data_IF_983143283901
#
_entry.id   IF_983143283901
#
_cell.length_a   1.000
_cell.length_b   1.000
_cell.length_c   1.000
_cell.angle_alpha   90.00
_cell.angle_beta   90.00
_cell.angle_gamma   90.00
#
_symmetry.space_group_name_H-M   'P 1'
#
loop_
_entity.id
_entity.type
_entity.pdbx_description
1 polymer ?
#
# COMPACT_ATOMS: atom_id res chain seq x y z
N UNK A 1 1.43 6.74 -9.79
CA UNK A 1 2.62 6.56 -8.90
C UNK A 1 2.57 4.67 -8.67
N UNK A 2 3.77 4.18 -9.10
CA UNK A 2 3.76 2.77 -8.62
C UNK A 2 4.54 2.68 -7.59
N UNK A 3 3.83 2.43 -6.04
CA UNK A 3 5.34 2.69 -5.49
C UNK A 3 6.07 1.55 -5.10
N UNK A 4 6.96 1.86 -5.46
CA UNK A 4 8.21 1.54 -5.44
C UNK A 4 8.58 1.34 -3.39
N UNK A 5 8.14 0.23 -2.93
CA UNK A 5 9.03 -0.81 -1.60
C UNK A 5 9.42 -0.43 -0.83
N UNK A 6 10.81 0.87 -1.96
CA UNK A 6 11.97 0.61 -1.50
C UNK A 6 12.34 2.36 -0.43
N UNK A 7 11.72 2.18 0.93
CA UNK A 7 12.18 2.64 1.90
C UNK A 7 11.17 3.09 2.48
N UNK A 8 10.60 2.31 3.20
CA UNK A 8 9.81 2.68 4.43
C UNK A 8 10.75 2.88 5.75
N UNK A 9 11.29 3.88 5.55
CA UNK A 9 11.71 4.63 7.27
C UNK A 9 10.61 5.36 7.82
N UNK A 10 10.79 4.46 8.75
CA UNK A 10 9.68 5.40 10.46
C UNK A 10 8.85 5.79 10.41
N UNK A 11 8.83 6.15 9.26
CA UNK A 11 7.08 7.52 9.66
C UNK A 11 6.20 6.23 9.05
N UNK A 12 6.01 5.26 7.85
CA UNK A 12 5.00 5.41 7.29
C UNK A 12 4.72 3.47 7.94
N UNK A 13 5.18 3.21 9.01
CA UNK A 13 4.73 1.52 9.84
C UNK A 13 3.51 1.96 10.28
N UNK A 14 2.77 3.02 10.00
CA UNK A 14 1.17 3.36 10.54
C UNK A 14 0.41 3.18 9.25
N UNK A 15 0.82 2.74 8.03
CA UNK A 15 0.32 2.40 6.94
C UNK A 15 -0.19 0.85 6.67
N UNK A 16 1.09 0.20 7.12
CA UNK A 16 0.80 -1.50 6.63
C UNK A 16 0.06 -2.16 8.41
N UNK A 17 -1.01 -2.01 8.39
CA UNK A 17 -1.29 -3.06 9.29
C UNK A 17 -1.11 -4.08 9.97
N UNK A 18 -1.40 -5.41 8.85
CA UNK A 18 -0.94 -6.61 8.52
C UNK A 18 -0.35 -7.32 7.12
N UNK A 19 0.64 -7.97 7.36
CA UNK A 19 1.35 -8.73 6.42
C UNK A 19 0.75 -10.10 6.14
N UNK A 20 0.02 -10.78 5.20
CA UNK A 20 -0.30 -12.32 5.23
C UNK A 20 0.60 -12.55 4.24
N UNK A 21 1.25 -13.87 4.72
CA UNK A 21 2.30 -14.71 4.12
C UNK A 21 2.27 -15.79 3.84
N UNK A 22 2.15 -16.63 2.47
CA UNK A 22 2.05 -17.92 2.10
C UNK A 22 2.53 -18.61 2.92
N UNK A 23 2.09 -19.85 3.43
CA UNK A 23 3.31 -20.86 4.46
C UNK A 23 4.23 -21.18 3.55
N UNK A 24 5.42 -21.47 4.44
CA UNK A 24 6.56 -22.06 3.60
C UNK A 24 7.32 -20.35 2.97
N UNK A 25 6.82 -19.45 2.74
CA UNK A 25 7.48 -18.44 2.17
C UNK A 25 8.20 -17.44 2.86
N UNK A 26 9.32 -16.83 2.58
CA UNK A 26 10.35 -16.00 3.31
C UNK A 26 10.03 -14.71 3.49
N UNK A 27 10.00 -14.37 4.53
CA UNK A 27 9.55 -12.69 4.86
C UNK A 27 10.39 -11.80 3.71
N UNK A 28 9.68 -11.05 2.66
CA UNK A 28 10.08 -10.25 1.98
C UNK A 28 11.67 -9.34 2.70
N UNK A 29 13.31 -9.09 2.82
CA UNK A 29 13.50 -8.57 3.31
C UNK A 29 13.37 -7.21 3.13
N UNK A 30 12.75 -6.07 2.49
CA UNK A 30 11.98 -4.79 2.49
C UNK A 30 10.95 -4.54 3.41
N UNK A 31 10.23 -5.80 4.28
CA UNK A 31 8.92 -5.43 4.77
C UNK A 31 9.56 -6.07 5.89
N UNK A 32 10.89 -6.47 6.43
CA UNK A 32 10.79 -6.81 7.90
C UNK A 32 10.93 -6.07 9.27
N UNK A 33 10.47 -4.98 8.76
CA UNK A 33 10.43 -3.87 10.17
C UNK A 33 9.18 -3.12 9.80
N UNK A 34 8.31 -3.35 8.39
CA UNK A 34 7.17 -2.58 8.29
C UNK A 34 6.18 -2.75 8.68
N UNK A 35 5.43 -3.99 9.39
CA UNK A 35 4.65 -4.14 9.66
C UNK A 35 3.87 -5.01 10.82
N UNK A 36 3.13 -4.22 11.58
CA UNK A 36 2.81 -4.29 13.15
C UNK A 36 2.53 -6.19 13.28
N UNK A 37 2.06 -6.73 12.71
CA UNK A 37 1.44 -8.27 12.47
C UNK A 37 1.62 -8.85 11.26
N UNK A 38 2.29 -10.03 11.45
CA UNK A 38 2.15 -10.84 10.31
C UNK A 38 1.13 -12.42 10.15
N UNK A 39 0.64 -12.90 9.60
CA UNK A 39 0.09 -13.97 9.34
C UNK A 39 0.62 -14.80 8.52
N UNK A 40 0.49 -15.99 8.67
CA UNK A 40 0.79 -16.98 7.70
C UNK A 40 -0.57 -17.45 7.40
N UNK A 41 -0.80 -17.71 6.16
CA UNK A 41 -1.99 -18.68 5.05
C UNK A 41 -1.43 -19.71 4.11
N UNK A 42 -2.61 -20.28 4.12
CA UNK A 42 -2.43 -21.54 3.28
C UNK A 42 -2.69 -21.19 1.70
N UNK A 43 -2.36 -22.00 0.99
CA UNK A 43 -2.57 -21.35 -0.40
C UNK A 43 -4.17 -20.86 -0.92
N UNK A 44 -5.30 -22.36 -0.36
CA UNK A 44 -6.58 -21.58 -0.25
C UNK A 44 -6.98 -20.71 0.39
N UNK A 45 -6.18 -19.76 1.35
CA UNK A 45 -7.01 -18.85 1.88
C UNK A 45 -6.43 -17.66 0.69
N UNK A 46 -4.59 -17.63 0.40
CA UNK A 46 -4.27 -17.02 -0.42
C UNK A 46 -4.98 -16.69 -1.82
N UNK A 47 -5.20 -17.69 -2.38
CA UNK A 47 -5.85 -17.58 -3.86
C UNK A 47 -7.50 -16.88 -3.48
N UNK A 48 -8.14 -17.04 -2.41
CA UNK A 48 -9.10 -16.54 -1.98
C UNK A 48 -9.25 -14.55 -1.91
N UNK A 49 -8.43 -14.52 -0.91
CA UNK A 49 -7.81 -12.58 -0.57
C UNK A 49 -7.36 -11.89 -1.49
N UNK A 50 -6.51 -13.16 -3.02
CA UNK A 50 -5.86 -12.12 -3.61
C UNK A 50 -6.68 -11.75 -4.79
N UNK A 51 -8.39 -12.80 -4.96
CA UNK A 51 -9.26 -12.03 -5.92
C UNK A 51 -9.11 -11.95 -7.25
N UNK A 52 -7.82 -12.88 -7.82
CA UNK A 52 -7.30 -12.61 -9.72
C UNK A 52 -6.98 -13.95 -9.95
N UNK A 53 -7.68 -14.17 -10.82
CA UNK A 53 -7.56 -15.68 -11.42
C UNK A 53 -6.26 -15.94 -11.82
N UNK A 54 -5.12 -15.33 -11.71
CA UNK A 54 -4.08 -15.34 -12.11
C UNK A 54 -3.35 -14.95 -11.22
N UNK A 55 -3.03 -16.07 -9.20
CA UNK A 55 -2.40 -15.81 -8.23
C UNK A 55 -1.74 -16.59 -8.09
N UNK A 56 -1.00 -17.83 -9.11
CA UNK A 56 -0.02 -19.08 -8.57
C UNK A 56 1.44 -18.46 -8.19
N UNK A 57 1.60 -17.27 -8.30
CA UNK A 57 2.56 -16.67 -8.23
C UNK A 57 3.00 -15.53 -6.88
N UNK A 58 1.40 -15.10 -6.06
CA UNK A 58 1.36 -14.24 -5.47
C UNK A 58 1.87 -14.86 -3.84
N UNK A 59 2.73 -14.35 -3.55
CA UNK A 59 3.48 -14.88 -2.00
C UNK A 59 3.08 -14.25 -0.92
N UNK A 60 2.76 -13.16 -0.92
CA UNK A 60 2.42 -12.42 0.14
C UNK A 60 0.73 -11.11 -0.38
N UNK A 61 0.48 -10.95 0.54
CA UNK A 61 -0.71 -9.96 0.59
C UNK A 61 -0.17 -8.86 1.52
N UNK A 62 -0.97 -7.60 1.76
CA UNK A 62 -0.95 -6.51 3.00
C UNK A 62 -2.56 -5.82 2.95
N UNK A 63 -2.40 -5.62 4.09
CA UNK A 63 -3.12 -4.78 4.32
C UNK A 63 -2.93 -3.57 4.69
N UNK A 64 -3.58 -2.89 4.19
CA UNK A 64 -2.63 -1.27 4.09
C UNK A 64 -3.51 -0.24 4.83
N UNK A 65 -3.37 0.71 5.59
CA UNK A 65 -4.69 1.92 5.58
C UNK A 65 -3.99 2.56 4.41
N UNK A 66 -5.20 3.85 3.85
CA UNK A 66 -5.30 4.79 3.15
C UNK A 66 -4.64 5.78 3.64
N UNK A 67 -3.31 6.65 2.62
CA UNK A 67 -2.60 6.94 3.40
C UNK A 67 -3.44 8.61 3.51
N UNK A 68 -3.25 9.42 3.97
CA UNK A 68 -4.28 10.78 4.39
C UNK A 68 -3.99 11.81 2.72
N UNK A 69 -2.73 11.25 2.29
CA UNK A 69 -2.48 12.29 1.09
C UNK A 69 -3.63 11.62 -0.12
N UNK A 70 -4.59 10.42 0.31
CA UNK A 70 -6.09 10.48 -0.71
C UNK A 70 -6.91 10.97 0.12
N UNK A 71 -6.91 11.93 -0.85
CA UNK A 71 -8.70 13.15 -0.32
C UNK A 71 -9.12 13.76 -0.86
N UNK A 72 -10.28 13.83 -0.67
CA UNK A 72 -11.24 14.17 -1.95
C UNK A 72 -10.86 16.08 -1.45
N UNK A 73 -10.62 17.02 -2.79
CA UNK A 73 -10.03 17.76 -3.48
C UNK A 73 -11.09 18.97 -2.57
N UNK A 74 -12.00 18.59 -3.04
CA UNK A 74 -13.62 19.47 -2.81
C UNK A 74 -14.08 19.46 -1.52
N UNK A 75 -14.14 18.66 -0.80
CA UNK A 75 -14.85 18.18 0.32
C UNK A 75 -13.65 18.77 1.49
N UNK A 76 -12.39 19.27 1.35
CA UNK A 76 -11.67 19.59 2.40
C UNK A 76 -11.71 20.98 3.05
N UNK A 77 -12.06 21.29 4.08
CA UNK A 77 -13.01 22.28 4.51
C UNK A 77 -11.79 23.31 4.94
N UNK A 78 -10.53 22.77 4.64
CA UNK A 78 -9.30 23.56 5.01
C UNK A 78 -8.55 22.91 4.04
N UNK A 79 -8.15 23.99 3.12
CA UNK A 79 -7.31 23.90 1.90
C UNK A 79 -5.64 23.32 2.71
N UNK A 80 -5.31 22.15 2.65
CA UNK A 80 -4.14 21.14 3.01
C UNK A 80 -3.41 22.14 1.79
N UNK A 81 -2.82 23.42 1.83
CA UNK A 81 -2.08 23.88 0.87
C UNK A 81 -1.58 22.67 -0.13
N UNK A 82 -2.12 22.62 -1.24
CA UNK A 82 -1.36 21.77 -2.41
C UNK A 82 0.15 21.75 -2.54
N UNK A 83 0.17 23.51 -2.08
CA UNK A 83 1.99 23.77 -2.07
C UNK A 83 2.36 23.16 -0.48
N UNK A 84 1.97 22.99 0.46
CA UNK A 84 2.81 22.24 1.86
C UNK A 84 2.78 20.77 1.52
N UNK A 85 1.72 20.12 0.30
CA UNK A 85 1.94 18.55 0.07
C UNK A 85 2.95 18.44 -0.75
N UNK A 86 3.12 19.54 -1.25
CA UNK A 86 3.95 19.47 -2.94
C UNK A 86 4.86 21.00 -2.91
N UNK A 87 5.72 21.18 -2.46
CA UNK A 87 6.83 22.31 -2.17
C UNK A 87 6.93 23.04 -3.70
N UNK A 88 7.44 21.68 -4.83
CA UNK A 88 8.01 22.30 -5.71
C UNK A 88 7.56 20.71 -6.83
N UNK A 89 6.15 21.36 -7.53
CA UNK A 89 4.92 20.82 -8.18
C UNK A 89 5.51 20.55 -9.54
N UNK A 90 6.63 19.87 -10.01
CA UNK A 90 7.77 19.80 -11.44
C UNK A 90 6.64 19.22 -12.55
N UNK A 91 5.45 17.90 -12.62
CA UNK A 91 4.56 17.45 -13.28
C UNK A 91 3.59 17.01 -12.50
N UNK A 92 1.93 17.71 -12.78
CA UNK A 92 1.21 16.76 -12.39
C UNK A 92 0.52 15.77 -13.40
N UNK A 93 -0.21 15.02 -13.24
CA UNK A 93 -0.69 13.59 -13.86
C UNK A 93 -2.60 13.68 -13.36
N UNK A 94 -2.83 13.84 -14.59
CA UNK A 94 -4.49 13.66 -14.53
C UNK A 94 -5.31 12.70 -14.65
N UNK A 95 -6.07 12.07 -14.22
CA UNK A 95 -6.62 10.87 -14.51
C UNK A 95 -8.00 11.32 -14.78
N UNK A 96 -8.79 11.14 -15.90
CA UNK A 96 -10.26 11.45 -16.33
C UNK A 96 -10.61 10.32 -16.52
N UNK A 97 -11.70 9.66 -15.95
CA UNK A 97 -12.74 8.52 -17.01
C UNK A 97 -12.28 7.16 -16.72
N UNK A 98 -10.94 6.96 -15.69
CA UNK A 98 -10.30 5.98 -15.85
C UNK A 98 -11.57 4.96 -15.18
N UNK A 99 -11.75 3.43 -15.57
CA UNK A 99 -12.34 2.50 -15.03
C UNK A 99 -11.79 1.37 -14.65
#
# INVERSE_FOLDING_TARGET
>A
EIFTFHGIKNKERDILDCLLLLDDAGIPTELVEAFDRLVNVSAGVMRKIAGVQSTESTKAAALLRIPASFCDIHNNEGSSDFQRLFPTLNRLLVLDGIQ
#
